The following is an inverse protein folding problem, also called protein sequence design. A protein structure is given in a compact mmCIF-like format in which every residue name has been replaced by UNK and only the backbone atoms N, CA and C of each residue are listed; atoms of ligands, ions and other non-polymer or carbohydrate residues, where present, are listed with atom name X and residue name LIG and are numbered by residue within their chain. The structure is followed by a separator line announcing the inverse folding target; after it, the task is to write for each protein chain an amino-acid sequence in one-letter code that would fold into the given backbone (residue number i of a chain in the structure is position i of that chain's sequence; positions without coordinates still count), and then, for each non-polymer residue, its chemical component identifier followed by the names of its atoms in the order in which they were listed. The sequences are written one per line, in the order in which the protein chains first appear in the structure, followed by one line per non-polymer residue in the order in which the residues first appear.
data_IF_620759749578
#
_entry.id   IF_620759749578
#
_cell.length_a   1.000
_cell.length_b   1.000
_cell.length_c   1.000
_cell.angle_alpha   90.00
_cell.angle_beta   90.00
_cell.angle_gamma   90.00
#
_symmetry.space_group_name_H-M   'P 1'
#
loop_
_entity.id
_entity.type
_entity.pdbx_description
1 polymer ?
2 non-polymer ?
3 water ?
#
# COMPACT_ATOMS: atom_id res chain seq x y z
N UNK A 20 -8.85 -20.03 21.13
CA UNK A 20 -8.05 -20.43 19.93
C UNK A 20 -8.74 -19.90 18.69
N UNK A 21 -9.76 -20.69 18.28
CA UNK A 21 -10.65 -20.36 17.21
C UNK A 21 -11.11 -18.91 17.42
N UNK A 22 -11.31 -18.48 18.67
CA UNK A 22 -11.56 -17.06 18.98
C UNK A 22 -10.44 -16.05 18.57
N UNK A 23 -9.20 -16.52 18.65
CA UNK A 23 -8.04 -15.70 18.28
C UNK A 23 -7.84 -15.70 16.75
N UNK A 24 -8.02 -16.87 16.13
CA UNK A 24 -8.26 -17.02 14.73
C UNK A 24 -9.49 -16.24 14.05
N UNK A 25 -10.58 -16.04 14.79
CA UNK A 25 -11.55 -15.00 14.51
C UNK A 25 -10.89 -13.61 14.60
N UNK A 26 -9.87 -13.55 15.44
CA UNK A 26 -9.02 -12.36 15.64
C UNK A 26 -8.17 -11.94 14.43
N UNK A 27 -7.83 -12.91 13.64
CA UNK A 27 -6.96 -12.77 12.49
C UNK A 27 -7.78 -12.59 11.18
N UNK A 28 -9.06 -13.01 11.19
CA UNK A 28 -9.81 -13.30 9.99
C UNK A 28 -10.39 -12.09 9.30
N UNK A 29 -10.40 -12.13 7.99
CA UNK A 29 -11.00 -11.05 7.18
C UNK A 29 -12.23 -11.55 6.35
N UNK A 30 -12.80 -12.70 6.75
CA UNK A 30 -13.86 -13.34 5.94
C UNK A 30 -15.02 -12.36 5.83
N UNK A 31 -15.58 -12.23 4.64
CA UNK A 31 -16.69 -11.27 4.47
C UNK A 31 -16.20 -9.81 4.17
N UNK A 32 -14.87 -9.50 4.28
CA UNK A 32 -14.42 -8.11 3.98
C UNK A 32 -14.00 -7.98 2.55
N UNK A 33 -14.33 -6.86 1.95
CA UNK A 33 -13.81 -6.61 0.62
C UNK A 33 -12.63 -5.64 0.66
N UNK A 34 -11.53 -5.99 0.00
CA UNK A 34 -10.39 -5.11 -0.05
C UNK A 34 -10.19 -4.55 -1.48
N UNK A 35 -9.76 -3.30 -1.57
CA UNK A 35 -9.27 -2.69 -2.78
C UNK A 35 -7.74 -2.32 -2.61
N UNK A 36 -6.88 -2.92 -3.42
CA UNK A 36 -5.46 -2.78 -3.32
C UNK A 36 -4.88 -2.17 -4.61
N UNK A 37 -4.39 -0.94 -4.57
CA UNK A 37 -3.73 -0.36 -5.80
C UNK A 37 -2.31 -0.92 -5.85
N UNK A 38 -1.73 -1.05 -7.04
CA UNK A 38 -0.44 -1.63 -7.25
C UNK A 38 -0.42 -3.12 -6.89
N UNK A 39 -1.55 -3.82 -7.04
CA UNK A 39 -1.64 -5.26 -6.70
C UNK A 39 -1.02 -6.25 -7.70
N UNK A 40 -0.35 -5.77 -8.73
CA UNK A 40 0.13 -6.65 -9.83
C UNK A 40 1.53 -7.18 -9.51
N UNK A 41 2.20 -6.48 -8.59
CA UNK A 41 3.62 -6.74 -8.32
C UNK A 41 4.09 -6.31 -6.88
N UNK A 42 5.28 -6.80 -6.52
CA UNK A 42 6.03 -6.48 -5.31
C UNK A 42 5.13 -6.51 -4.10
N UNK A 43 5.17 -5.39 -3.39
CA UNK A 43 4.50 -5.28 -2.10
C UNK A 43 3.00 -5.38 -2.24
N UNK A 44 2.42 -4.65 -3.20
CA UNK A 44 1.01 -4.70 -3.48
C UNK A 44 0.44 -6.12 -3.72
N UNK A 45 1.13 -6.90 -4.55
CA UNK A 45 0.73 -8.30 -4.85
C UNK A 45 0.85 -9.15 -3.59
N UNK A 46 1.92 -8.94 -2.80
CA UNK A 46 2.02 -9.71 -1.58
C UNK A 46 0.91 -9.33 -0.64
N UNK A 47 0.56 -8.05 -0.57
CA UNK A 47 -0.58 -7.68 0.31
C UNK A 47 -1.91 -8.29 -0.20
N UNK A 48 -2.18 -8.18 -1.51
CA UNK A 48 -3.44 -8.69 -2.04
C UNK A 48 -3.56 -10.20 -1.75
N UNK A 49 -2.47 -10.94 -1.91
CA UNK A 49 -2.47 -12.32 -1.50
C UNK A 49 -2.63 -12.65 -0.04
N UNK A 50 -1.97 -11.88 0.86
CA UNK A 50 -2.15 -12.14 2.24
C UNK A 50 -3.57 -11.77 2.67
N UNK A 51 -4.12 -10.65 2.20
CA UNK A 51 -5.46 -10.31 2.54
C UNK A 51 -6.50 -11.41 2.11
N UNK A 52 -6.31 -11.97 0.91
CA UNK A 52 -7.15 -13.05 0.36
C UNK A 52 -6.94 -14.33 1.16
N UNK A 53 -5.69 -14.67 1.50
CA UNK A 53 -5.46 -15.77 2.44
C UNK A 53 -6.26 -15.68 3.78
N UNK A 54 -6.32 -14.50 4.39
CA UNK A 54 -7.17 -14.35 5.57
C UNK A 54 -8.64 -14.20 5.34
N UNK A 55 -9.13 -14.32 4.08
CA UNK A 55 -10.57 -14.34 3.82
C UNK A 55 -11.16 -13.17 3.08
N UNK A 56 -10.37 -12.11 2.86
CA UNK A 56 -10.92 -10.94 2.16
C UNK A 56 -11.15 -11.25 0.67
N UNK A 57 -12.19 -10.70 0.10
CA UNK A 57 -12.29 -10.72 -1.33
C UNK A 57 -11.51 -9.49 -1.84
N UNK A 58 -10.62 -9.67 -2.81
CA UNK A 58 -9.73 -8.65 -3.17
C UNK A 58 -9.88 -8.13 -4.61
N UNK A 59 -10.15 -6.83 -4.76
CA UNK A 59 -9.97 -6.14 -6.06
C UNK A 59 -8.58 -5.47 -6.03
N UNK A 60 -7.76 -5.76 -7.03
CA UNK A 60 -6.46 -5.20 -7.20
C UNK A 60 -6.43 -4.48 -8.60
N UNK A 61 -5.69 -3.35 -8.65
CA UNK A 61 -5.65 -2.54 -9.83
C UNK A 61 -4.28 -2.58 -10.45
N UNK A 62 -4.22 -2.22 -11.74
CA UNK A 62 -2.95 -2.21 -12.45
C UNK A 62 -3.11 -1.14 -13.56
N UNK A 63 -2.02 -0.66 -14.13
CA UNK A 63 -2.10 0.42 -15.10
C UNK A 63 -2.02 -0.19 -16.48
N UNK A 64 -0.98 -0.97 -16.78
CA UNK A 64 -0.93 -1.65 -18.05
C UNK A 64 -0.50 -3.14 -17.99
N UNK A 65 0.09 -3.59 -16.85
CA UNK A 65 0.57 -5.00 -16.69
C UNK A 65 -0.61 -6.01 -16.50
N UNK A 66 -1.47 -6.13 -17.53
CA UNK A 66 -2.69 -6.97 -17.48
C UNK A 66 -2.45 -8.44 -17.10
N UNK A 67 -1.39 -9.00 -17.67
CA UNK A 67 -1.08 -10.43 -17.52
C UNK A 67 -0.61 -10.70 -16.11
N UNK A 68 0.32 -9.88 -15.60
CA UNK A 68 0.81 -10.00 -14.22
C UNK A 68 -0.37 -9.93 -13.16
N UNK A 69 -1.32 -9.04 -13.36
CA UNK A 69 -2.42 -8.85 -12.48
C UNK A 69 -3.37 -10.06 -12.50
N UNK A 70 -3.68 -10.53 -13.70
CA UNK A 70 -4.40 -11.80 -13.84
C UNK A 70 -3.70 -12.97 -13.19
N UNK A 71 -2.39 -13.06 -13.26
CA UNK A 71 -1.73 -14.19 -12.65
C UNK A 71 -1.78 -14.07 -11.07
N UNK A 72 -1.81 -12.84 -10.55
CA UNK A 72 -1.98 -12.70 -9.11
C UNK A 72 -3.39 -13.18 -8.73
N UNK A 73 -4.43 -12.70 -9.42
CA UNK A 73 -5.76 -13.27 -9.25
C UNK A 73 -5.75 -14.84 -9.33
N UNK A 74 -5.09 -15.42 -10.32
CA UNK A 74 -5.06 -16.90 -10.37
C UNK A 74 -4.43 -17.50 -9.16
N UNK A 75 -3.29 -16.95 -8.70
CA UNK A 75 -2.70 -17.48 -7.45
C UNK A 75 -3.66 -17.38 -6.25
N UNK A 76 -4.38 -16.28 -6.16
CA UNK A 76 -5.28 -16.12 -5.04
C UNK A 76 -6.44 -17.20 -5.19
N UNK A 77 -7.00 -17.34 -6.39
CA UNK A 77 -8.03 -18.37 -6.64
C UNK A 77 -7.57 -19.81 -6.34
N UNK A 78 -6.35 -20.12 -6.69
CA UNK A 78 -5.80 -21.44 -6.46
C UNK A 78 -5.65 -21.77 -4.97
N UNK A 79 -5.35 -20.74 -4.16
CA UNK A 79 -5.25 -20.95 -2.75
C UNK A 79 -6.63 -20.82 -2.11
N UNK A 80 -7.70 -20.72 -2.87
CA UNK A 80 -9.00 -20.78 -2.23
C UNK A 80 -9.70 -19.44 -2.00
N UNK A 81 -9.11 -18.35 -2.53
CA UNK A 81 -9.72 -17.04 -2.34
C UNK A 81 -10.45 -16.49 -3.54
N UNK A 82 -10.96 -15.29 -3.38
CA UNK A 82 -11.70 -14.60 -4.39
C UNK A 82 -10.98 -13.26 -4.70
N UNK A 83 -10.82 -12.92 -5.98
CA UNK A 83 -10.14 -11.69 -6.39
C UNK A 83 -10.53 -11.32 -7.84
N UNK A 84 -10.42 -10.04 -8.17
CA UNK A 84 -10.61 -9.50 -9.53
C UNK A 84 -9.50 -8.48 -9.81
N UNK A 85 -9.03 -8.40 -11.04
CA UNK A 85 -8.08 -7.40 -11.45
C UNK A 85 -8.83 -6.32 -12.27
N UNK A 86 -8.64 -5.03 -11.93
CA UNK A 86 -9.31 -3.95 -12.64
C UNK A 86 -8.24 -2.98 -13.14
N UNK A 87 -8.33 -2.56 -14.42
CA UNK A 87 -7.39 -1.65 -15.00
C UNK A 87 -7.77 -0.23 -14.55
N UNK A 88 -6.82 0.50 -13.96
CA UNK A 88 -7.14 1.90 -13.52
C UNK A 88 -5.80 2.62 -13.42
N UNK A 89 -5.54 3.48 -14.38
CA UNK A 89 -4.37 4.33 -14.44
C UNK A 89 -4.44 5.32 -13.20
N UNK A 90 -3.48 5.23 -12.32
CA UNK A 90 -3.42 6.14 -11.15
C UNK A 90 -3.30 7.63 -11.52
N UNK A 91 -2.81 7.97 -12.71
CA UNK A 91 -2.83 9.40 -13.17
C UNK A 91 -4.21 10.00 -13.42
N UNK A 92 -5.27 9.16 -13.51
CA UNK A 92 -6.61 9.53 -13.93
C UNK A 92 -7.60 9.29 -12.75
N UNK A 93 -8.04 10.36 -12.11
CA UNK A 93 -8.88 10.31 -11.02
C UNK A 93 -10.18 9.55 -11.37
N UNK A 94 -10.73 9.76 -12.57
CA UNK A 94 -11.96 9.12 -12.95
C UNK A 94 -11.78 7.62 -13.06
N UNK A 95 -10.68 7.18 -13.62
CA UNK A 95 -10.40 5.78 -13.67
C UNK A 95 -10.36 5.10 -12.24
N UNK A 96 -9.78 5.79 -11.26
CA UNK A 96 -9.73 5.27 -9.89
C UNK A 96 -11.10 5.20 -9.32
N UNK A 97 -11.91 6.21 -9.51
CA UNK A 97 -13.21 6.23 -8.90
C UNK A 97 -14.17 5.16 -9.55
N UNK A 98 -14.01 4.95 -10.83
CA UNK A 98 -14.73 3.90 -11.55
C UNK A 98 -14.32 2.50 -11.02
N UNK A 99 -13.02 2.28 -10.86
CA UNK A 99 -12.51 1.04 -10.35
C UNK A 99 -13.15 0.80 -8.97
N UNK A 100 -13.22 1.79 -8.13
CA UNK A 100 -13.84 1.63 -6.85
C UNK A 100 -15.34 1.31 -6.91
N UNK A 101 -16.06 1.98 -7.79
CA UNK A 101 -17.49 1.72 -8.01
C UNK A 101 -17.72 0.30 -8.52
N UNK A 102 -16.86 -0.15 -9.39
CA UNK A 102 -16.87 -1.48 -9.89
C UNK A 102 -16.61 -2.52 -8.83
N UNK A 103 -15.78 -2.19 -7.88
CA UNK A 103 -15.39 -3.14 -6.88
C UNK A 103 -16.60 -3.33 -6.01
N UNK A 104 -17.20 -2.22 -5.66
CA UNK A 104 -18.30 -2.22 -4.80
C UNK A 104 -19.49 -3.04 -5.38
N UNK A 105 -19.66 -2.98 -6.71
CA UNK A 105 -20.81 -3.57 -7.34
C UNK A 105 -20.56 -5.03 -7.50
N UNK A 106 -19.35 -5.39 -7.86
CA UNK A 106 -19.02 -6.77 -8.10
C UNK A 106 -18.78 -7.61 -6.80
N UNK A 107 -18.25 -7.01 -5.74
CA UNK A 107 -17.82 -7.72 -4.56
C UNK A 107 -18.69 -7.36 -3.36
N UNK A 108 -19.62 -6.42 -3.47
CA UNK A 108 -20.61 -6.22 -2.43
C UNK A 108 -20.45 -5.03 -1.48
N UNK A 109 -19.29 -4.37 -1.47
CA UNK A 109 -19.12 -3.28 -0.51
C UNK A 109 -17.64 -3.01 -0.50
N UNK A 110 -17.15 -2.26 0.51
CA UNK A 110 -15.69 -1.99 0.52
C UNK A 110 -15.31 -1.74 1.91
N UNK A 111 -14.38 -2.53 2.46
CA UNK A 111 -14.11 -2.48 3.90
C UNK A 111 -12.63 -2.11 4.13
N UNK A 112 -11.78 -2.39 3.16
CA UNK A 112 -10.36 -2.21 3.34
C UNK A 112 -9.78 -1.54 2.11
N UNK A 113 -9.10 -0.41 2.28
CA UNK A 113 -8.34 0.20 1.18
C UNK A 113 -6.85 0.18 1.49
N UNK A 114 -6.08 -0.34 0.56
CA UNK A 114 -4.67 -0.28 0.67
C UNK A 114 -4.11 0.45 -0.56
N UNK A 115 -3.34 1.52 -0.29
CA UNK A 115 -2.68 2.33 -1.33
C UNK A 115 -1.27 1.82 -1.47
N UNK A 116 -0.98 1.09 -2.53
CA UNK A 116 0.32 0.51 -2.63
C UNK A 116 0.89 0.63 -4.07
N UNK A 117 0.56 1.69 -4.77
CA UNK A 117 1.00 1.85 -6.17
C UNK A 117 2.08 2.94 -6.31
N UNK A 118 2.88 3.19 -5.32
CA UNK A 118 3.97 4.17 -5.55
C UNK A 118 4.94 3.85 -6.70
N UNK A 119 5.53 4.89 -7.34
CA UNK A 119 6.71 4.70 -8.22
C UNK A 119 8.00 5.31 -7.64
N UNK A 120 9.10 4.66 -7.93
CA UNK A 120 10.39 5.12 -7.47
C UNK A 120 10.86 6.26 -8.37
N UNK A 121 11.56 7.23 -7.78
CA UNK A 121 12.22 8.22 -8.54
C UNK A 121 13.52 8.64 -7.82
N UNK A 122 14.56 8.77 -8.63
CA UNK A 122 15.88 9.20 -8.17
C UNK A 122 16.59 9.96 -9.29
N UNK A 123 17.19 11.14 -9.03
CA UNK A 123 17.95 11.88 -10.07
C UNK A 123 18.66 13.04 -9.41
N UNK A 124 19.80 13.45 -9.98
CA UNK A 124 20.44 14.65 -9.44
C UNK A 124 19.48 15.83 -9.48
N UNK A 125 19.52 16.68 -8.46
CA UNK A 125 18.61 17.84 -8.48
C UNK A 125 18.70 18.65 -9.76
N UNK A 126 19.93 18.87 -10.26
CA UNK A 126 20.17 19.65 -11.49
C UNK A 126 19.53 19.03 -12.73
N UNK A 127 19.21 17.73 -12.68
CA UNK A 127 18.44 17.11 -13.75
C UNK A 127 16.94 16.88 -13.48
N UNK A 128 16.37 17.55 -12.47
CA UNK A 128 14.97 17.28 -12.09
C UNK A 128 14.17 18.43 -12.54
N UNK A 129 13.06 18.13 -13.22
CA UNK A 129 12.28 19.23 -13.79
C UNK A 129 11.00 19.38 -13.01
N UNK A 130 10.29 20.44 -13.32
CA UNK A 130 8.97 20.63 -12.76
C UNK A 130 8.02 19.49 -13.19
N UNK A 131 8.12 19.06 -14.45
CA UNK A 131 7.35 17.87 -14.96
C UNK A 131 7.65 16.60 -14.20
N UNK A 132 8.91 16.35 -13.83
CA UNK A 132 9.24 15.26 -12.89
C UNK A 132 8.51 15.34 -11.54
N UNK A 133 8.45 16.54 -10.91
CA UNK A 133 7.70 16.71 -9.68
C UNK A 133 6.28 16.34 -9.93
N UNK A 134 5.72 16.88 -11.02
CA UNK A 134 4.29 16.73 -11.30
C UNK A 134 3.92 15.22 -11.44
N UNK A 135 4.77 14.52 -12.16
CA UNK A 135 4.66 13.10 -12.43
C UNK A 135 4.80 12.23 -11.15
N UNK A 136 5.85 12.47 -10.33
CA UNK A 136 5.98 11.75 -9.05
C UNK A 136 4.77 11.97 -8.17
N UNK A 137 4.32 13.23 -8.05
CA UNK A 137 3.19 13.52 -7.15
C UNK A 137 1.88 12.97 -7.68
N UNK A 138 1.67 12.96 -8.99
CA UNK A 138 0.38 12.53 -9.53
C UNK A 138 0.11 11.07 -9.08
N UNK A 139 1.14 10.25 -9.08
CA UNK A 139 1.00 8.87 -8.75
C UNK A 139 1.27 8.56 -7.25
N UNK A 140 2.27 9.21 -6.65
CA UNK A 140 2.68 8.89 -5.28
C UNK A 140 1.82 9.49 -4.24
N UNK A 141 1.23 10.63 -4.52
CA UNK A 141 0.58 11.43 -3.48
C UNK A 141 -0.91 11.68 -3.85
N UNK A 142 -1.16 12.16 -5.07
CA UNK A 142 -2.49 12.51 -5.48
C UNK A 142 -3.39 11.24 -5.68
N UNK A 143 -2.85 10.21 -6.32
CA UNK A 143 -3.61 8.96 -6.54
C UNK A 143 -4.10 8.28 -5.22
N UNK A 144 -3.23 8.15 -4.19
CA UNK A 144 -3.81 7.80 -2.85
C UNK A 144 -4.88 8.71 -2.32
N UNK A 145 -4.75 10.02 -2.43
CA UNK A 145 -5.86 10.85 -1.94
C UNK A 145 -7.16 10.58 -2.72
N UNK A 146 -7.09 10.53 -4.08
CA UNK A 146 -8.27 10.18 -4.90
C UNK A 146 -8.99 8.86 -4.45
N UNK A 147 -8.21 7.79 -4.29
CA UNK A 147 -8.74 6.51 -3.85
C UNK A 147 -9.35 6.67 -2.47
N UNK A 148 -8.69 7.37 -1.56
CA UNK A 148 -9.22 7.51 -0.22
C UNK A 148 -10.51 8.29 -0.26
N UNK A 149 -10.56 9.39 -1.00
CA UNK A 149 -11.74 10.22 -0.89
C UNK A 149 -12.95 9.45 -1.48
N UNK A 150 -12.74 8.72 -2.56
CA UNK A 150 -13.78 7.90 -3.13
C UNK A 150 -14.12 6.63 -2.29
N UNK A 151 -13.13 5.91 -1.72
CA UNK A 151 -13.44 4.71 -0.93
C UNK A 151 -14.23 5.14 0.29
N UNK A 152 -13.99 6.36 0.75
CA UNK A 152 -14.53 6.79 1.99
C UNK A 152 -16.06 6.88 2.03
N UNK A 153 -16.78 7.07 0.93
CA UNK A 153 -18.26 6.94 1.02
C UNK A 153 -18.65 5.51 1.38
N UNK A 154 -17.86 4.53 0.99
CA UNK A 154 -18.31 3.14 1.10
C UNK A 154 -17.91 2.47 2.41
N UNK A 155 -16.96 3.03 3.13
CA UNK A 155 -16.40 2.33 4.26
C UNK A 155 -17.35 2.56 5.38
N UNK A 156 -17.44 1.66 6.35
CA UNK A 156 -18.31 1.90 7.49
C UNK A 156 -17.53 1.67 8.79
N UNK A 157 -18.26 1.56 9.91
CA UNK A 157 -17.65 1.18 11.19
C UNK A 157 -16.83 -0.09 11.01
N UNK A 158 -15.58 -0.12 11.46
CA UNK A 158 -14.73 -1.27 11.20
C UNK A 158 -13.90 -1.10 9.92
N UNK A 159 -14.09 -0.02 9.17
CA UNK A 159 -13.28 0.16 7.92
C UNK A 159 -11.79 0.39 8.14
N UNK A 160 -10.97 0.15 7.12
CA UNK A 160 -9.51 0.27 7.24
C UNK A 160 -8.93 1.01 6.04
N UNK A 161 -8.11 2.03 6.28
CA UNK A 161 -7.31 2.61 5.20
C UNK A 161 -5.84 2.40 5.57
N UNK A 162 -5.06 1.77 4.69
CA UNK A 162 -3.65 1.60 5.02
C UNK A 162 -2.85 2.10 3.85
N UNK A 163 -1.91 3.01 4.04
CA UNK A 163 -1.12 3.47 2.91
C UNK A 163 0.30 2.93 2.99
N UNK A 164 0.92 2.58 1.84
CA UNK A 164 2.29 2.17 1.89
C UNK A 164 3.18 3.39 1.64
N UNK A 165 4.02 3.75 2.63
CA UNK A 165 4.84 4.94 2.54
C UNK A 165 6.25 4.48 2.19
N UNK A 166 7.23 4.84 3.01
CA UNK A 166 8.61 4.41 2.80
C UNK A 166 9.34 4.86 4.05
N UNK A 167 10.38 4.19 4.49
CA UNK A 167 11.17 4.76 5.61
C UNK A 167 11.89 6.10 5.24
N UNK A 168 11.99 6.38 3.92
CA UNK A 168 12.51 7.65 3.40
C UNK A 168 11.55 8.79 3.73
N UNK A 169 10.34 8.50 4.18
CA UNK A 169 9.47 9.56 4.66
C UNK A 169 9.97 10.24 5.96
N UNK A 170 10.77 9.55 6.75
CA UNK A 170 11.19 10.06 8.02
C UNK A 170 12.67 10.43 8.07
N UNK A 171 13.46 9.90 7.14
CA UNK A 171 14.88 10.00 7.23
C UNK A 171 15.40 9.87 5.80
N UNK A 172 16.09 10.87 5.32
CA UNK A 172 16.60 10.87 3.94
C UNK A 172 18.15 10.89 3.94
N UNK A 173 18.79 9.71 3.79
CA UNK A 173 20.24 9.67 3.98
C UNK A 173 21.08 10.08 2.77
N UNK A 174 20.45 10.26 1.61
CA UNK A 174 21.15 10.41 0.34
C UNK A 174 20.61 11.60 -0.47
N UNK A 175 21.44 12.17 -1.37
CA UNK A 175 20.95 13.17 -2.33
C UNK A 175 20.18 12.43 -3.44
N UNK A 176 19.45 13.15 -4.25
CA UNK A 176 18.82 12.52 -5.40
C UNK A 176 17.39 12.08 -5.16
N UNK A 177 16.89 12.06 -3.91
CA UNK A 177 15.57 11.41 -3.66
C UNK A 177 14.53 12.31 -3.00
N UNK A 178 14.65 13.61 -3.19
CA UNK A 178 13.77 14.59 -2.55
C UNK A 178 12.35 14.43 -2.93
N UNK A 179 12.04 14.23 -4.23
CA UNK A 179 10.66 14.07 -4.69
C UNK A 179 10.03 12.84 -4.08
N UNK A 180 10.74 11.73 -4.13
CA UNK A 180 10.13 10.45 -3.69
C UNK A 180 9.88 10.58 -2.20
N UNK A 181 10.92 11.01 -1.46
CA UNK A 181 10.82 11.21 0.01
C UNK A 181 9.71 12.16 0.43
N UNK A 182 9.64 13.29 -0.23
CA UNK A 182 8.59 14.20 0.01
C UNK A 182 7.18 13.59 -0.26
N UNK A 183 7.02 12.86 -1.34
CA UNK A 183 5.67 12.30 -1.68
C UNK A 183 5.22 11.38 -0.53
N UNK A 184 6.18 10.67 0.08
CA UNK A 184 5.85 9.74 1.16
C UNK A 184 5.61 10.44 2.52
N UNK A 185 6.42 11.48 2.82
CA UNK A 185 6.16 12.35 3.94
C UNK A 185 4.80 13.04 3.84
N UNK A 186 4.40 13.44 2.65
CA UNK A 186 3.08 14.05 2.46
C UNK A 186 2.00 13.05 2.86
N UNK A 187 2.13 11.81 2.43
CA UNK A 187 1.15 10.76 2.76
C UNK A 187 1.02 10.54 4.29
N UNK A 188 2.14 10.63 5.03
CA UNK A 188 2.09 10.48 6.48
C UNK A 188 1.31 11.67 7.07
N UNK A 189 1.50 12.88 6.54
CA UNK A 189 0.79 14.03 7.10
C UNK A 189 -0.70 13.90 6.72
N UNK A 190 -0.98 13.42 5.51
CA UNK A 190 -2.38 13.22 5.06
C UNK A 190 -3.06 12.18 5.97
N UNK A 191 -2.35 11.07 6.24
CA UNK A 191 -2.78 10.05 7.21
C UNK A 191 -3.21 10.55 8.59
N UNK A 192 -2.43 11.42 9.21
CA UNK A 192 -2.86 11.98 10.52
C UNK A 192 -4.15 12.76 10.40
N UNK A 193 -4.25 13.58 9.38
CA UNK A 193 -5.43 14.42 9.26
C UNK A 193 -6.66 13.56 8.93
N UNK A 194 -6.48 12.53 8.10
CA UNK A 194 -7.58 11.61 7.73
C UNK A 194 -7.99 10.73 8.88
N UNK A 195 -7.05 10.42 9.79
CA UNK A 195 -7.44 9.68 10.96
C UNK A 195 -8.46 10.46 11.82
N UNK A 196 -8.26 11.78 11.93
CA UNK A 196 -9.22 12.65 12.61
C UNK A 196 -10.56 12.72 11.89
N UNK A 197 -10.51 12.84 10.55
CA UNK A 197 -11.73 12.91 9.76
C UNK A 197 -12.56 11.66 9.92
N UNK A 198 -11.93 10.47 9.90
CA UNK A 198 -12.65 9.20 9.71
C UNK A 198 -12.83 8.42 11.00
N UNK A 199 -12.07 8.78 12.03
CA UNK A 199 -12.21 8.21 13.36
C UNK A 199 -13.61 8.08 13.95
N UNK A 200 -14.41 9.17 13.98
CA UNK A 200 -15.76 9.14 14.56
C UNK A 200 -16.66 8.16 13.81
N UNK A 201 -16.30 7.78 12.59
CA UNK A 201 -17.03 6.77 11.88
C UNK A 201 -16.55 5.35 12.15
N UNK A 202 -15.50 5.19 12.95
CA UNK A 202 -15.01 3.83 13.30
C UNK A 202 -14.03 3.34 12.23
N UNK A 203 -13.40 4.23 11.45
CA UNK A 203 -12.45 3.78 10.39
C UNK A 203 -11.03 4.14 10.85
N UNK A 204 -10.08 3.20 10.72
CA UNK A 204 -8.72 3.55 11.12
C UNK A 204 -7.98 3.88 9.86
N UNK A 205 -6.97 4.75 10.00
CA UNK A 205 -6.18 5.24 8.82
C UNK A 205 -4.74 5.26 9.25
N UNK A 206 -3.92 4.43 8.63
CA UNK A 206 -2.53 4.28 9.06
C UNK A 206 -1.59 4.26 7.88
N UNK A 207 -0.29 4.40 8.16
CA UNK A 207 0.67 4.31 7.08
C UNK A 207 1.81 3.43 7.51
N UNK A 208 2.15 2.52 6.64
CA UNK A 208 3.24 1.59 6.86
C UNK A 208 4.45 2.02 6.01
N UNK A 209 5.64 2.15 6.63
CA UNK A 209 6.82 2.64 5.92
C UNK A 209 7.85 1.50 5.70
N UNK A 210 7.90 0.88 4.51
CA UNK A 210 8.81 -0.24 4.33
C UNK A 210 10.16 0.34 4.11
N UNK A 211 11.16 -0.41 4.55
CA UNK A 211 12.57 -0.07 4.23
C UNK A 211 12.92 -0.89 2.97
N UNK A 212 14.14 -1.39 2.87
CA UNK A 212 14.60 -2.06 1.63
C UNK A 212 14.03 -3.48 1.60
N UNK A 213 13.26 -3.71 0.56
CA UNK A 213 12.44 -4.88 0.41
C UNK A 213 12.80 -5.41 -0.96
N UNK A 214 13.15 -6.67 -0.99
CA UNK A 214 13.63 -7.31 -2.16
C UNK A 214 12.51 -7.38 -3.24
N UNK A 215 12.54 -6.46 -4.21
CA UNK A 215 11.50 -6.31 -5.26
C UNK A 215 12.17 -5.96 -6.64
N UNK A 216 11.40 -5.99 -7.75
CA UNK A 216 11.81 -5.34 -9.04
C UNK A 216 12.29 -3.86 -8.89
N UNK A 217 11.45 -3.04 -8.19
CA UNK A 217 11.78 -1.64 -7.83
C UNK A 217 13.11 -1.54 -7.06
N UNK A 218 13.37 -2.53 -6.18
CA UNK A 218 14.54 -2.54 -5.28
C UNK A 218 15.22 -3.92 -5.09
N UNK A 219 15.91 -4.44 -6.14
CA UNK A 219 16.48 -5.83 -6.03
C UNK A 219 17.57 -6.01 -4.92
N UNK A 220 17.45 -7.04 -4.07
CA UNK A 220 18.52 -7.33 -3.06
C UNK A 220 20.01 -7.46 -3.59
N UNK A 221 20.13 -7.52 -4.93
CA UNK A 221 21.40 -7.42 -5.63
C UNK A 221 21.68 -5.98 -6.05
N UNK A 222 22.88 -5.54 -5.73
CA UNK A 222 23.39 -4.21 -5.96
C UNK A 222 23.56 -4.27 -7.44
N UNK A 223 23.73 -3.17 -8.15
CA UNK A 223 24.27 -1.93 -7.67
C UNK A 223 23.47 -1.09 -6.73
N UNK A 224 24.15 -0.57 -5.75
CA UNK A 224 23.55 0.35 -4.82
C UNK A 224 22.75 -0.38 -3.73
N UNK A 225 22.70 -1.70 -3.78
CA UNK A 225 22.04 -2.41 -2.71
C UNK A 225 22.85 -2.26 -1.46
N UNK A 226 24.16 -2.36 -1.62
CA UNK A 226 25.07 -2.29 -0.47
C UNK A 226 24.92 -1.06 0.41
N UNK A 227 24.84 0.12 -0.19
CA UNK A 227 24.63 1.36 0.59
C UNK A 227 23.37 1.23 1.55
N UNK A 228 22.30 0.63 1.00
CA UNK A 228 21.03 0.39 1.71
C UNK A 228 21.18 -0.71 2.76
N UNK A 229 21.84 -1.80 2.35
CA UNK A 229 22.05 -2.99 3.18
C UNK A 229 22.88 -2.71 4.45
N UNK A 230 23.84 -1.81 4.34
CA UNK A 230 24.74 -1.38 5.39
C UNK A 230 24.02 -0.74 6.60
N UNK A 231 22.98 0.02 6.31
CA UNK A 231 22.07 0.63 7.23
C UNK A 231 21.24 -0.33 8.09
N UNK A 232 20.93 -1.49 7.55
CA UNK A 232 20.01 -2.38 8.18
C UNK A 232 20.56 -3.06 9.41
N UNK A 233 19.94 -2.82 10.54
CA UNK A 233 20.41 -3.41 11.79
C UNK A 233 20.39 -4.95 11.75
N UNK A 234 19.37 -5.58 11.19
CA UNK A 234 19.37 -6.99 11.20
C UNK A 234 20.08 -7.59 9.97
N UNK A 235 20.74 -6.76 9.13
CA UNK A 235 21.77 -7.27 8.17
C UNK A 235 21.33 -7.60 6.71
N UNK A 236 20.01 -7.80 6.47
CA UNK A 236 19.48 -8.08 5.11
C UNK A 236 18.23 -7.28 4.77
N UNK A 237 18.02 -7.16 3.46
CA UNK A 237 16.75 -6.69 2.88
C UNK A 237 15.61 -7.55 3.43
N UNK A 238 14.43 -6.95 3.58
CA UNK A 238 13.27 -7.71 3.97
C UNK A 238 12.62 -8.26 2.73
N UNK A 239 11.36 -8.67 2.84
CA UNK A 239 10.66 -9.34 1.74
C UNK A 239 9.29 -8.71 1.73
N UNK A 240 8.61 -8.77 0.62
CA UNK A 240 7.28 -8.24 0.49
C UNK A 240 6.26 -8.83 1.48
N UNK A 241 6.46 -10.08 1.79
CA UNK A 241 5.69 -10.81 2.75
C UNK A 241 5.78 -10.17 4.16
N UNK A 242 6.93 -9.64 4.54
CA UNK A 242 7.01 -8.93 5.81
C UNK A 242 6.04 -7.75 5.86
N UNK A 243 5.97 -6.98 4.78
CA UNK A 243 5.13 -5.83 4.76
C UNK A 243 3.70 -6.30 4.73
N UNK A 244 3.39 -7.34 3.94
CA UNK A 244 2.00 -7.83 3.83
C UNK A 244 1.50 -8.27 5.19
N UNK A 245 2.39 -8.82 6.06
CA UNK A 245 1.88 -9.39 7.37
C UNK A 245 1.49 -8.22 8.27
N UNK A 246 2.23 -7.09 8.22
CA UNK A 246 1.85 -5.95 9.06
C UNK A 246 0.55 -5.31 8.53
N UNK A 247 0.43 -5.20 7.21
CA UNK A 247 -0.79 -4.70 6.63
C UNK A 247 -2.01 -5.53 6.98
N UNK A 248 -1.84 -6.87 6.90
CA UNK A 248 -2.93 -7.78 7.22
C UNK A 248 -3.32 -7.68 8.71
N UNK A 249 -2.33 -7.45 9.59
CA UNK A 249 -2.63 -7.33 11.02
C UNK A 249 -3.44 -6.02 11.24
N UNK A 250 -2.98 -4.89 10.63
CA UNK A 250 -3.69 -3.62 10.73
C UNK A 250 -5.10 -3.68 10.16
N UNK A 251 -5.27 -4.47 9.09
CA UNK A 251 -6.54 -4.56 8.38
C UNK A 251 -7.61 -5.32 9.14
N UNK A 252 -7.23 -6.08 10.16
CA UNK A 252 -8.17 -6.95 10.82
C UNK A 252 -8.58 -6.43 12.18
N UNK A 253 -9.37 -7.23 12.91
CA UNK A 253 -9.87 -6.76 14.24
C UNK A 253 -8.77 -6.33 15.22
N UNK A 254 -7.57 -6.90 15.15
CA UNK A 254 -6.56 -6.57 16.15
C UNK A 254 -5.98 -5.15 15.95
N UNK A 255 -6.20 -4.55 14.76
CA UNK A 255 -5.76 -3.15 14.50
C UNK A 255 -6.69 -2.07 14.95
N UNK A 256 -7.72 -2.42 15.73
CA UNK A 256 -8.82 -1.46 15.98
C UNK A 256 -8.46 -0.22 16.76
N UNK A 257 -7.48 -0.33 17.65
CA UNK A 257 -7.01 0.81 18.46
C UNK A 257 -5.72 1.47 17.85
N UNK A 258 -5.36 1.11 16.61
CA UNK A 258 -4.25 1.81 15.94
C UNK A 258 -4.80 2.69 14.86
N UNK A 259 -4.58 4.01 14.99
CA UNK A 259 -4.96 4.88 13.87
C UNK A 259 -4.15 6.18 13.90
N UNK A 260 -3.95 6.83 12.73
CA UNK A 260 -3.15 8.06 12.62
C UNK A 260 -1.68 7.66 12.76
N UNK A 261 -1.34 6.35 12.74
CA UNK A 261 -0.03 5.92 13.11
C UNK A 261 0.86 5.75 11.89
N UNK A 262 2.15 5.98 12.10
CA UNK A 262 3.24 5.57 11.17
C UNK A 262 3.95 4.33 11.69
N UNK A 263 4.01 3.28 10.90
CA UNK A 263 4.67 2.08 11.42
C UNK A 263 5.82 1.74 10.49
N UNK A 264 7.03 1.85 10.99
CA UNK A 264 8.21 1.60 10.10
C UNK A 264 8.66 0.11 10.16
N UNK A 265 8.84 -0.52 9.00
CA UNK A 265 9.20 -1.90 8.99
C UNK A 265 10.38 -1.95 8.02
N UNK A 266 11.59 -1.80 8.55
CA UNK A 266 12.73 -1.49 7.74
C UNK A 266 14.01 -2.15 8.25
N UNK A 267 13.91 -3.20 9.08
CA UNK A 267 15.07 -3.87 9.59
C UNK A 267 15.95 -3.01 10.47
N UNK A 268 15.45 -1.86 10.94
CA UNK A 268 16.30 -0.97 11.76
C UNK A 268 17.11 0.07 10.98
N UNK A 269 16.89 0.21 9.66
CA UNK A 269 17.64 1.19 8.93
C UNK A 269 17.50 2.57 9.55
N UNK A 270 16.31 2.93 9.96
CA UNK A 270 16.04 4.17 10.61
C UNK A 270 16.32 4.34 12.10
N UNK A 271 16.83 3.33 12.78
CA UNK A 271 17.10 3.46 14.19
C UNK A 271 18.05 4.66 14.51
X LIG B 1 -8.31 13.74 -13.49
X LIG B 1 -9.51 12.87 -13.70
X LIG B 1 -7.09 13.02 -13.07
X LIG B 1 -7.99 14.33 -14.81
X LIG B 1 -8.69 14.77 -12.48
X LIG C 1 1.34 -1.67 -13.09
X LIG C 1 0.85 -0.73 -11.98
X LIG C 1 2.32 -2.73 -12.80
X LIG C 1 0.04 -2.10 -13.58
X LIG C 1 1.96 -1.16 -14.31
#
# INVERSE_FOLDING_TARGET
XHHHHHHSSGVDLGTENLYFQSMMTSISLAGKTAFVTGGSRGIGAAIAKRLALEGAAVALTYVNAAERAQAVVSEIEQAGGRAVAIRADNRDAEAIEQAIRETVEALGGLDILVNSAGIWHSAPLEETTVADFDEVMAVNFRAPFVAIRSASRHLGDGGRIITIGSNLAELVPWPGISLYSASKAALAGLTKGLARDLGPRGITVNIVHPGSTDTDMNPADGDHAEAQRERIATGSYGEPQDIAGLVAWLAGPQGKFVTGASLTIDGGANA
SO4 S O1 O2 O3 O4
SO4 S O1 O2 O3 O4
#
